data_IF_583451240032
#
_entry.id   IF_583451240032
#
_cell.length_a   1.000
_cell.length_b   1.000
_cell.length_c   1.000
_cell.angle_alpha   90.00
_cell.angle_beta   90.00
_cell.angle_gamma   90.00
#
_symmetry.space_group_name_H-M   'P 1'
#
loop_
_entity.id
_entity.type
_entity.pdbx_description
1 polymer ?
#
# COMPACT_ATOMS: atom_id res chain seq x y z
N UNK A 1 9.21 18.16 1.32
CA UNK A 1 8.03 18.82 0.73
C UNK A 1 6.65 17.48 1.09
N UNK A 2 5.82 17.21 2.05
CA UNK A 2 4.74 16.53 2.37
C UNK A 2 4.01 15.85 1.43
N UNK A 3 3.57 14.63 1.29
CA UNK A 3 2.68 14.36 0.76
C UNK A 3 1.08 15.71 0.40
N UNK A 4 0.76 15.15 -0.35
CA UNK A 4 -0.66 16.35 -0.54
C UNK A 4 -1.77 15.70 0.41
N UNK A 5 -2.55 16.01 0.93
CA UNK A 5 -3.58 15.35 2.04
C UNK A 5 -5.25 14.80 1.52
N UNK A 6 -4.83 14.35 -0.25
CA UNK A 6 -6.09 13.59 -0.69
C UNK A 6 -6.26 12.30 0.12
N UNK A 7 -5.33 11.75 0.21
CA UNK A 7 -5.43 10.27 1.14
C UNK A 7 -5.47 10.39 2.57
N UNK A 8 -6.48 9.53 2.59
CA UNK A 8 -7.34 9.13 4.44
C UNK A 8 -7.28 8.19 4.69
N UNK A 9 -7.18 7.74 6.00
CA UNK A 9 -8.18 6.58 6.83
C UNK A 9 -8.73 6.72 7.62
N UNK A 10 -9.50 5.83 8.02
CA UNK A 10 -10.59 5.69 9.09
C UNK A 10 -10.03 5.91 10.14
N UNK A 11 -10.85 6.58 11.12
CA UNK A 11 -10.12 7.50 12.83
C UNK A 11 -9.93 5.82 13.47
N UNK A 12 -10.91 4.86 13.29
CA UNK A 12 -10.50 3.91 13.87
C UNK A 12 -9.24 2.66 13.60
N UNK A 13 -9.11 3.06 12.45
CA UNK A 13 -7.40 2.53 12.10
C UNK A 13 -6.44 3.13 12.69
N UNK A 14 -6.52 4.42 12.88
CA UNK A 14 -5.89 4.84 13.26
C UNK A 14 -5.45 5.13 14.84
N UNK A 15 -6.99 5.18 15.55
CA UNK A 15 -6.28 4.79 16.62
C UNK A 15 -6.42 3.44 17.07
N UNK A 16 -6.23 2.31 16.71
CA UNK A 16 -5.83 1.02 16.76
C UNK A 16 -4.10 1.30 16.63
N UNK A 17 -3.50 2.04 16.17
CA UNK A 17 -2.41 2.00 15.42
C UNK A 17 -1.55 3.23 16.84
N UNK A 18 -2.30 4.30 17.16
CA UNK A 18 -2.02 5.00 18.80
C UNK A 18 -2.22 4.04 19.84
N UNK A 19 -3.20 3.09 19.78
CA UNK A 19 -3.04 2.26 20.89
C UNK A 19 -2.39 0.71 21.00
N UNK A 20 -1.79 0.60 19.70
CA UNK A 20 -0.80 -0.40 19.79
C UNK A 20 0.83 0.19 19.77
N UNK A 21 1.16 1.44 19.63
CA UNK A 21 2.03 2.29 19.67
C UNK A 21 2.20 2.22 21.25
N UNK A 22 0.87 2.80 22.11
CA UNK A 22 1.49 3.06 23.28
C UNK A 22 1.76 1.45 24.01
N UNK A 23 1.06 0.50 23.60
CA UNK A 23 1.79 -0.41 24.23
C UNK A 23 3.29 -1.31 24.19
N UNK A 24 3.66 -0.50 22.98
CA UNK A 24 5.31 -0.72 22.70
C UNK A 24 6.05 0.62 22.79
N UNK A 25 5.38 1.00 23.92
CA UNK A 25 6.15 2.31 25.04
C UNK A 25 6.11 3.63 24.23
N UNK A 26 5.76 3.72 22.97
CA UNK A 26 6.01 5.03 22.63
C UNK A 26 4.48 6.00 22.64
N UNK A 27 5.23 7.17 23.26
CA UNK A 27 4.36 8.10 23.99
C UNK A 27 4.41 8.56 23.09
N UNK A 28 2.61 9.34 22.24
CA UNK A 28 2.04 10.02 21.61
C UNK A 28 1.75 11.44 22.46
N UNK A 29 2.06 12.38 21.60
CA UNK A 29 1.45 14.00 22.39
C UNK A 29 0.01 14.30 21.72
N UNK A 30 -0.55 14.56 23.36
CA UNK A 30 -1.75 15.10 23.25
C UNK A 30 -2.49 15.89 22.15
N UNK A 31 -1.77 16.73 21.72
CA UNK A 31 -1.92 17.55 20.15
C UNK A 31 -2.10 16.90 19.21
N UNK A 32 -1.25 15.60 19.03
CA UNK A 32 -1.39 14.81 17.49
C UNK A 32 -2.31 13.87 17.97
N UNK A 33 -2.74 13.07 18.77
CA UNK A 33 -3.78 12.66 19.06
C UNK A 33 -5.08 13.07 19.16
N UNK A 34 -5.20 14.21 19.81
CA UNK A 34 -6.51 14.99 19.40
C UNK A 34 -6.85 15.68 17.36
N UNK A 35 -5.66 15.85 16.99
CA UNK A 35 -5.71 15.85 15.68
C UNK A 35 -6.15 14.37 15.21
N UNK A 36 -5.61 13.56 15.31
CA UNK A 36 -6.38 12.58 14.48
C UNK A 36 -7.63 11.39 15.26
N UNK A 37 -7.59 12.08 15.94
CA UNK A 37 -8.83 11.63 16.72
C UNK A 37 -10.62 12.41 16.34
N UNK A 38 -10.21 13.47 16.24
CA UNK A 38 -11.28 14.62 15.34
C UNK A 38 -11.65 14.60 14.51
N UNK A 39 -10.97 14.05 13.61
CA UNK A 39 -11.38 13.98 11.99
C UNK A 39 -12.79 12.17 11.62
N UNK A 40 -13.94 12.93 10.32
CA UNK A 40 -14.15 11.92 10.06
C UNK A 40 -13.41 10.47 9.58
N UNK A 41 -12.46 11.40 8.49
CA UNK A 41 -11.39 10.60 7.98
C UNK A 41 -9.72 11.23 8.41
N UNK A 42 -8.94 10.55 8.70
CA UNK A 42 -7.84 11.56 9.05
C UNK A 42 -6.96 11.26 7.90
N UNK A 43 -6.34 12.80 7.62
CA UNK A 43 -5.57 12.74 6.32
C UNK A 43 -3.97 12.58 6.54
N UNK A 44 -3.55 12.45 5.52
CA UNK A 44 -2.12 11.61 5.04
C UNK A 44 -1.33 12.50 5.92
N UNK A 45 -1.13 13.51 5.92
CA UNK A 45 -0.36 14.43 6.27
C UNK A 45 -0.46 14.15 7.86
N UNK A 46 -1.67 13.72 9.20
CA UNK A 46 -0.99 13.75 10.05
C UNK A 46 -0.68 11.78 10.17
N UNK A 47 -1.46 11.05 9.25
CA UNK A 47 -1.08 9.53 9.26
C UNK A 47 0.85 9.38 9.23
N UNK A 48 1.44 10.42 8.28
CA UNK A 48 2.71 11.11 8.30
C UNK A 48 3.47 11.19 9.76
N UNK A 49 2.83 12.10 10.02
CA UNK A 49 3.29 12.79 11.78
C UNK A 49 3.45 11.46 12.55
N UNK A 50 2.35 10.87 12.82
CA UNK A 50 2.30 9.39 13.59
C UNK A 50 3.18 8.29 13.13
N UNK A 51 3.75 7.95 12.14
CA UNK A 51 4.43 7.13 11.61
C UNK A 51 5.95 7.79 11.75
N UNK A 52 6.11 8.98 11.68
CA UNK A 52 7.61 9.83 12.07
C UNK A 52 7.87 9.35 13.76
N UNK A 53 6.97 9.82 14.46
CA UNK A 53 6.92 9.60 15.43
C UNK A 53 7.11 7.96 16.23
N UNK A 54 6.29 7.44 15.01
CA UNK A 54 7.08 5.79 15.86
C UNK A 54 8.18 5.25 15.60
N UNK A 55 8.56 5.65 14.24
CA UNK A 55 9.90 5.26 13.59
C UNK A 55 10.93 6.12 14.74
N UNK A 56 10.85 7.05 15.21
CA UNK A 56 11.89 8.10 15.83
C UNK A 56 11.90 7.76 17.23
N UNK A 57 10.42 7.15 18.04
CA UNK A 57 10.33 7.29 19.01
C UNK A 57 10.84 5.57 20.25
N UNK A 58 11.53 5.12 19.55
CA UNK A 58 12.20 3.27 20.09
C UNK A 58 13.42 3.14 18.80
N UNK A 59 14.20 2.31 20.30
CA UNK A 59 15.36 1.97 19.60
C UNK A 59 14.89 0.47 18.78
N UNK A 60 13.83 -0.43 18.66
CA UNK A 60 13.10 -1.91 18.65
C UNK A 60 13.13 -1.26 16.92
N UNK A 61 13.83 -1.91 15.97
CA UNK A 61 13.82 -1.70 14.48
C UNK A 61 12.37 -2.75 14.38
N UNK A 62 11.62 -3.26 14.86
CA UNK A 62 10.27 -4.28 14.53
C UNK A 62 8.91 -3.63 15.40
N UNK A 63 9.11 -2.36 16.03
CA UNK A 63 8.04 -1.70 16.31
C UNK A 63 7.18 -1.40 15.57
N UNK A 64 7.15 -1.32 14.26
CA UNK A 64 6.00 -1.16 13.26
C UNK A 64 5.37 -2.64 13.01
N UNK A 65 6.35 -3.29 12.85
CA UNK A 65 5.77 -4.86 12.84
C UNK A 65 5.14 -5.67 13.68
N UNK A 66 5.20 -5.48 15.07
CA UNK A 66 4.24 -5.42 16.17
C UNK A 66 3.33 -4.79 15.94
N UNK A 67 3.13 -3.46 15.88
CA UNK A 67 2.06 -2.32 16.22
C UNK A 67 0.85 -3.09 15.07
N UNK A 68 1.28 -3.48 13.89
CA UNK A 68 0.85 -4.41 12.53
C UNK A 68 -0.06 -5.78 13.17
N UNK A 69 1.22 -6.56 14.00
CA UNK A 69 0.38 -7.67 14.43
C UNK A 69 -0.79 -7.95 15.43
N UNK A 70 -0.76 -6.60 16.10
CA UNK A 70 -1.62 -6.49 17.45
C UNK A 70 -2.95 -5.58 16.50
N UNK A 71 -2.93 -5.50 15.30
CA UNK A 71 -4.17 -5.41 14.67
C UNK A 71 -4.89 -6.18 14.57
N UNK A 72 -5.71 -5.94 14.86
CA UNK A 72 -7.60 -6.90 14.83
C UNK A 72 -8.28 -6.45 13.77
N UNK A 73 -9.70 -7.42 13.65
CA UNK A 73 -10.37 -7.19 12.22
C UNK A 73 -11.05 -6.02 12.70
N UNK A 74 -11.59 -5.87 14.30
CA UNK A 74 -12.39 -4.70 14.21
C UNK A 74 -11.70 -3.91 14.21
N UNK A 75 -10.70 -3.28 13.91
CA UNK A 75 -9.83 -2.13 13.48
C UNK A 75 -10.14 -1.47 11.98
N UNK A 76 -10.09 -2.59 11.32
CA UNK A 76 -10.63 -2.24 10.13
C UNK A 76 -11.71 -2.02 10.02
N UNK A 77 -12.43 -1.60 10.61
CA UNK A 77 -13.78 -1.20 10.51
C UNK A 77 -14.70 -1.95 9.56
N UNK A 78 -15.86 -1.94 8.46
CA UNK A 78 -16.62 -2.62 8.28
C UNK A 78 -16.09 -3.56 7.68
N UNK A 79 -15.06 -3.36 6.98
CA UNK A 79 -14.19 -4.35 6.02
C UNK A 79 -13.34 -5.53 6.60
N UNK A 80 -13.22 -5.03 8.39
CA UNK A 80 -12.60 -6.37 9.01
C UNK A 80 -13.49 -7.33 9.48
N UNK A 81 -15.10 -5.94 9.77
CA UNK A 81 -15.69 -7.76 9.70
C UNK A 81 -16.73 -8.11 8.52
N UNK A 82 -16.73 -7.46 7.60
CA UNK A 82 -16.44 -8.39 6.14
C UNK A 82 -15.87 -9.46 5.71
N UNK A 83 -14.26 -9.29 5.98
CA UNK A 83 -13.20 -10.43 6.15
C UNK A 83 -13.84 -11.72 6.80
N UNK A 84 -14.45 -11.46 8.11
CA UNK A 84 -14.69 -12.52 9.37
C UNK A 84 -15.83 -13.10 9.05
N UNK A 85 -16.86 -12.96 7.69
CA UNK A 85 -18.13 -13.17 7.17
C UNK A 85 -18.00 -14.26 5.89
N UNK A 86 -16.22 -14.37 5.46
CA UNK A 86 -16.21 -15.02 4.03
C UNK A 86 -16.21 -16.33 4.45
N UNK A 87 -16.52 -17.47 3.65
CA UNK A 87 -16.65 -18.46 3.62
C UNK A 87 -15.70 -19.33 3.49
N UNK A 88 -14.17 -18.99 2.96
CA UNK A 88 -12.73 -19.26 2.74
C UNK A 88 -12.19 -17.92 2.88
N UNK A 89 -10.80 -18.26 3.06
CA UNK A 89 -9.56 -17.29 2.90
C UNK A 89 -9.32 -16.41 1.57
N UNK A 90 -9.61 -17.35 0.52
CA UNK A 90 -9.51 -16.84 -1.03
C UNK A 90 -10.32 -15.53 -1.31
N UNK A 91 -11.70 -15.61 -0.92
CA UNK A 91 -13.20 -15.09 -0.60
C UNK A 91 -12.54 -13.98 0.20
N UNK A 92 -11.80 -13.61 1.72
CA UNK A 92 -11.54 -12.74 2.35
C UNK A 92 -10.47 -12.04 1.02
N UNK A 93 -9.81 -12.81 0.98
CA UNK A 93 -8.32 -12.12 -0.39
C UNK A 93 -9.11 -10.99 -1.26
N UNK A 94 -10.57 -11.13 -2.12
CA UNK A 94 -11.13 -10.88 -2.95
C UNK A 94 -11.92 -9.61 -2.58
N UNK A 95 -12.25 -9.89 -0.84
CA UNK A 95 -12.92 -8.89 -0.04
C UNK A 95 -11.60 -7.30 0.20
N UNK A 96 -10.67 -8.31 0.77
CA UNK A 96 -9.83 -6.94 1.08
C UNK A 96 -9.28 -6.48 -0.16
N UNK A 97 -9.17 -7.15 -1.40
CA UNK A 97 -8.39 -6.50 -2.77
C UNK A 97 -9.79 -5.63 -3.22
N UNK A 98 -10.91 -5.40 -3.02
CA UNK A 98 -11.60 -4.49 -3.32
C UNK A 98 -12.50 -3.53 -2.08
N UNK A 99 -12.22 -4.04 -1.37
CA UNK A 99 -12.70 -2.84 -0.16
C UNK A 99 -11.62 -2.30 1.08
N UNK A 100 -10.76 -2.49 0.91
CA UNK A 100 -9.13 -2.12 1.21
C UNK A 100 -9.30 -1.06 1.71
N UNK A 101 -9.81 0.61 0.27
CA UNK A 101 -10.27 1.81 0.12
C UNK A 101 -10.51 2.39 1.04
N UNK A 102 -11.79 1.69 1.87
CA UNK A 102 -12.77 1.67 2.79
C UNK A 102 -12.26 2.41 4.27
N UNK A 103 -10.66 1.23 4.19
CA UNK A 103 -9.86 1.30 5.81
C UNK A 103 -9.11 2.34 5.15
N UNK A 104 -8.06 2.56 4.36
CA UNK A 104 -7.09 3.75 3.57
C UNK A 104 -7.29 3.72 2.12
N UNK A 105 -7.29 5.04 1.32
CA UNK A 105 -7.15 4.92 -0.09
C UNK A 105 -6.24 5.53 0.09
N UNK A 106 -5.10 5.28 0.54
CA UNK A 106 -3.56 4.99 0.11
C UNK A 106 -2.76 3.89 -0.31
N UNK A 107 -3.21 2.64 -0.24
CA UNK A 107 -2.38 1.31 -0.62
C UNK A 107 -3.60 0.64 -1.75
N UNK A 108 -3.24 0.15 -1.90
CA UNK A 108 -4.08 -1.33 -2.82
C UNK A 108 -3.44 -2.66 -2.30
N UNK A 109 -4.22 -3.68 -2.61
CA UNK A 109 -4.10 -5.32 -2.38
C UNK A 109 -3.92 -5.95 -4.32
N UNK A 110 -3.22 -6.39 -4.66
CA UNK A 110 -3.47 -7.51 -6.16
C UNK A 110 -3.37 -8.92 -5.42
N UNK A 111 -4.36 -9.64 -5.93
CA UNK A 111 -3.82 -10.97 -5.81
C UNK A 111 -3.15 -11.63 -7.36
N UNK A 112 -2.12 -12.11 -7.55
CA UNK A 112 -1.06 -12.49 -8.74
C UNK A 112 -0.38 -14.04 -8.35
N UNK A 113 -0.76 -14.55 -9.31
CA UNK A 113 -0.22 -16.10 -9.22
C UNK A 113 1.33 -15.41 -9.12
N UNK A 114 2.05 -16.63 -8.13
CA UNK A 114 3.55 -16.90 -7.73
C UNK A 114 3.75 -18.06 -7.81
N UNK A 115 4.57 -18.99 -8.86
CA UNK A 115 5.11 -20.18 -8.91
C UNK A 115 4.04 -21.02 -8.76
N UNK A 116 3.90 -21.79 -7.73
CA UNK A 116 2.68 -23.10 -7.66
C UNK A 116 1.92 -22.68 -6.55
N UNK A 117 1.65 -20.91 -6.24
CA UNK A 117 1.20 -20.23 -5.54
C UNK A 117 0.60 -19.13 -5.87
N UNK A 118 0.14 -18.26 -5.32
CA UNK A 118 -0.60 -17.17 -5.06
C UNK A 118 -0.08 -16.26 -4.11
N UNK A 119 0.45 -14.81 -4.71
CA UNK A 119 1.42 -13.83 -3.88
C UNK A 119 -0.29 -12.47 -3.62
N UNK A 120 -0.65 -12.30 -2.57
CA UNK A 120 -1.01 -11.15 -2.41
C UNK A 120 -0.29 -10.28 -2.22
N UNK A 121 -0.09 -9.19 -2.96
CA UNK A 121 0.80 -8.04 -2.53
C UNK A 121 0.23 -6.77 -2.65
N UNK A 122 0.91 -5.80 -1.67
CA UNK A 122 0.77 -4.61 -1.17
C UNK A 122 1.43 -3.81 -2.28
N UNK A 123 0.57 -2.89 -2.58
CA UNK A 123 0.81 -1.68 -3.46
C UNK A 123 0.65 -0.11 -2.64
N UNK A 124 1.74 0.36 -1.57
CA UNK A 124 1.22 1.35 -1.18
C UNK A 124 1.44 2.88 -2.29
N UNK A 125 1.22 3.86 -1.62
CA UNK A 125 1.19 5.05 -2.39
C UNK A 125 1.56 5.89 -1.51
N UNK A 126 2.33 5.82 -0.60
CA UNK A 126 2.77 6.62 0.29
C UNK A 126 4.08 6.12 0.40
N UNK A 127 4.68 7.38 1.12
CA UNK A 127 6.16 7.58 0.74
C UNK A 127 7.00 7.91 2.38
N UNK A 128 6.19 8.40 3.35
CA UNK A 128 7.15 8.21 4.37
C UNK A 128 7.01 7.27 5.61
N UNK A 129 7.97 6.83 6.19
CA UNK A 129 8.20 5.55 6.78
C UNK A 129 7.05 4.39 5.52
N UNK A 130 7.83 4.57 4.50
CA UNK A 130 7.98 3.37 3.86
C UNK A 130 7.56 1.86 3.97
N UNK A 131 8.74 1.87 4.75
CA UNK A 131 8.83 0.18 4.96
C UNK A 131 8.60 -0.24 6.47
N UNK A 132 8.41 0.80 7.56
CA UNK A 132 7.94 0.68 8.78
C UNK A 132 6.42 0.28 8.47
N UNK A 133 5.64 1.33 7.52
CA UNK A 133 4.37 1.03 7.50
C UNK A 133 3.68 -0.46 6.48
N UNK A 134 4.88 -0.83 5.75
CA UNK A 134 4.94 -1.64 4.98
C UNK A 134 4.66 -3.19 5.68
N UNK A 135 6.01 -3.07 6.40
CA UNK A 135 5.83 -4.02 7.43
C UNK A 135 4.48 -4.40 8.48
N UNK A 136 3.94 -3.22 8.89
CA UNK A 136 2.79 -3.01 9.76
C UNK A 136 1.75 -3.82 8.73
N UNK A 137 1.54 -2.88 7.49
CA UNK A 137 0.67 -3.95 6.76
C UNK A 137 0.69 -5.25 6.84
N UNK A 138 1.62 -5.68 6.15
CA UNK A 138 1.69 -7.53 5.58
C UNK A 138 2.15 -8.06 7.36
N UNK A 139 1.95 -7.61 8.07
CA UNK A 139 2.32 -8.34 9.81
C UNK A 139 0.54 -8.48 9.59
N UNK A 140 -0.50 -7.08 9.49
CA UNK A 140 -1.94 -7.27 9.97
C UNK A 140 -2.29 -8.25 9.13
N UNK A 141 -2.08 -8.48 7.68
CA UNK A 141 -2.90 -9.22 7.09
C UNK A 141 -2.24 -11.24 7.37
N UNK A 142 -0.98 -11.14 7.70
CA UNK A 142 -0.98 -12.49 7.94
C UNK A 142 -1.06 -12.74 9.12
N UNK A 143 -1.38 -12.38 10.43
CA UNK A 143 -1.66 -12.38 12.08
C UNK A 143 -3.30 -12.31 11.58
N UNK A 144 -4.09 -11.76 10.89
CA UNK A 144 -5.44 -11.66 10.84
C UNK A 144 -5.98 -13.23 9.77
N UNK A 145 -5.34 -13.38 8.87
CA UNK A 145 -5.32 -14.54 8.09
C UNK A 145 -4.92 -16.18 9.11
N UNK A 146 -4.33 -15.82 9.84
CA UNK A 146 -4.04 -17.14 10.59
C UNK A 146 -5.34 -16.82 12.21
N UNK A 147 -5.76 -16.08 12.23
CA UNK A 147 -6.64 -15.78 13.43
C UNK A 147 -7.57 -16.23 13.13
N UNK A 148 -8.23 -15.64 11.70
CA UNK A 148 -9.51 -16.19 10.77
C UNK A 148 -9.65 -17.80 10.42
N UNK A 149 -8.69 -18.25 10.09
CA UNK A 149 -8.51 -20.00 9.94
C UNK A 149 -8.05 -20.85 11.45
N UNK A 150 -8.55 -20.18 12.33
CA UNK A 150 -8.05 -21.24 13.56
C UNK A 150 -6.66 -21.71 13.96
N UNK A 151 -5.33 -20.35 13.56
CA UNK A 151 -4.30 -21.03 12.88
C UNK A 151 -3.65 -22.33 11.92
N UNK A 152 -5.04 -22.11 11.51
CA UNK A 152 -4.25 -23.33 9.65
C UNK A 152 -3.79 -22.88 9.19
N UNK A 153 -3.75 -21.56 9.09
CA UNK A 153 -2.92 -20.59 7.72
C UNK A 153 -1.38 -20.81 8.23
N UNK A 154 -0.45 -20.62 7.70
CA UNK A 154 0.82 -20.71 7.29
C UNK A 154 1.18 -20.00 5.78
N UNK A 155 1.65 -18.52 6.19
CA UNK A 155 2.19 -17.99 4.68
C UNK A 155 3.24 -18.70 4.51
N UNK A 156 3.58 -19.14 3.06
CA UNK A 156 4.53 -19.71 2.36
C UNK A 156 5.79 -18.83 2.72
N UNK A 157 5.92 -17.37 2.26
CA UNK A 157 7.18 -16.66 2.53
C UNK A 157 6.14 -15.18 2.55
N UNK A 158 6.95 -14.30 3.60
CA UNK A 158 6.97 -12.58 3.76
C UNK A 158 7.81 -12.12 2.63
N UNK A 159 7.60 -11.13 2.02
CA UNK A 159 8.40 -10.91 0.80
C UNK A 159 8.90 -9.14 1.33
N UNK A 160 9.66 -8.45 1.66
CA UNK A 160 9.62 -7.01 1.41
C UNK A 160 10.69 -6.84 0.30
N UNK A 161 10.49 -5.38 0.06
CA UNK A 161 11.48 -4.46 -1.01
C UNK A 161 12.60 -3.66 -0.69
N UNK A 162 12.51 -3.75 1.00
CA UNK A 162 13.35 -2.98 1.41
C UNK A 162 14.63 -4.17 1.84
N UNK A 163 15.35 -3.61 2.76
CA UNK A 163 16.64 -4.36 3.14
C UNK A 163 16.31 -4.53 4.74
N UNK A 164 16.71 -5.76 5.10
CA UNK A 164 16.20 -5.79 6.88
C UNK A 164 17.05 -5.15 7.66
N UNK A 165 16.13 -4.59 8.50
CA UNK A 165 16.46 -3.71 9.67
C UNK A 165 16.59 -4.51 11.20
N UNK A 166 16.35 -5.73 10.70
CA UNK A 166 16.78 -6.45 12.36
C UNK A 166 17.11 -7.60 11.65
N UNK A 167 17.62 -9.04 12.54
CA UNK A 167 17.98 -9.99 11.87
C UNK A 167 16.56 -10.90 11.39
N UNK A 168 16.45 -11.43 10.51
CA UNK A 168 15.39 -12.24 9.76
C UNK A 168 14.74 -13.21 10.23
N UNK A 169 15.71 -13.46 11.11
CA UNK A 169 14.61 -14.80 12.46
C UNK A 169 13.89 -14.14 13.62
N UNK A 170 14.03 -12.74 13.63
CA UNK A 170 13.04 -12.08 14.54
C UNK A 170 12.18 -11.40 13.95
N UNK A 171 12.21 -11.35 12.72
CA UNK A 171 10.89 -11.60 11.61
C UNK A 171 10.44 -12.64 11.60
N UNK A 172 10.70 -13.90 11.25
CA UNK A 172 10.21 -14.90 11.15
C UNK A 172 9.04 -15.65 12.34
N UNK A 173 10.26 -15.24 13.66
CA UNK A 173 9.29 -15.46 15.14
C UNK A 173 7.84 -14.44 14.58
N UNK A 174 8.23 -13.14 14.70
CA UNK A 174 7.50 -12.46 14.96
C UNK A 174 5.94 -12.68 13.84
N UNK A 175 6.34 -13.18 12.03
CA UNK A 175 5.49 -13.54 11.73
C UNK A 175 4.93 -15.12 11.65
N UNK A 176 5.57 -15.93 12.12
CA UNK A 176 5.55 -17.55 12.03
C UNK A 176 5.62 -18.11 10.40
N UNK A 177 6.74 -17.65 9.75
CA UNK A 177 7.02 -17.87 8.22
C UNK A 177 8.12 -17.02 7.87
N UNK A 178 9.06 -17.94 6.80
CA UNK A 178 10.40 -17.18 6.30
C UNK A 178 10.18 -15.92 5.65
N UNK A 179 10.57 -14.99 5.75
CA UNK A 179 10.96 -13.60 5.36
C UNK A 179 12.22 -13.50 4.10
N UNK A 180 11.67 -12.80 3.21
CA UNK A 180 13.18 -12.63 2.67
C UNK A 180 12.46 -10.79 1.89
N UNK A 181 14.13 -10.38 1.92
CA UNK A 181 14.43 -8.64 1.60
C UNK A 181 14.53 -8.73 0.51
N UNK A 182 14.85 -7.18 -0.08
CA UNK A 182 15.17 -7.20 -1.14
C UNK A 182 14.15 -8.01 -2.67
N UNK A 183 13.11 -8.02 -2.35
CA UNK A 183 12.49 -8.64 -3.44
C UNK A 183 11.69 -7.62 -4.34
N UNK A 184 11.27 -7.97 -5.33
CA UNK A 184 10.75 -7.17 -6.45
C UNK A 184 9.12 -6.54 -5.84
N UNK A 185 8.78 -7.08 -5.11
CA UNK A 185 7.44 -6.67 -4.82
C UNK A 185 7.12 -6.72 -2.77
N UNK A 186 6.45 -6.40 -2.33
CA UNK A 186 5.58 -6.42 -1.00
C UNK A 186 4.80 -7.04 -0.81
N UNK A 187 4.43 -8.81 -0.13
CA UNK A 187 3.73 -9.34 0.09
C UNK A 187 3.49 -10.30 0.24
N UNK A 188 2.20 -11.57 0.64
CA UNK A 188 2.64 -12.48 1.36
C UNK A 188 2.12 -13.54 0.15
N UNK A 189 3.12 -14.58 0.23
CA UNK A 189 3.11 -15.91 -0.55
C UNK A 189 2.42 -16.79 -0.32
N UNK A 190 1.37 -17.50 -0.76
CA UNK A 190 0.46 -18.48 -0.07
C UNK A 190 0.47 -19.64 -0.89
N UNK A 191 0.46 -21.10 -0.30
CA UNK A 191 0.32 -22.55 -1.19
C UNK A 191 -1.07 -22.17 -1.61
N UNK A 192 -1.61 -22.34 -2.96
CA UNK A 192 -2.94 -22.39 -3.73
C UNK A 192 -3.94 -23.42 -3.00
N UNK A 193 -3.44 -24.28 -2.03
CA UNK A 193 -5.12 -24.83 -1.05
C UNK A 193 -4.95 -23.53 -0.43
N UNK A 194 -3.71 -22.84 0.22
CA UNK A 194 -4.18 -22.07 1.60
C UNK A 194 -6.36 -21.29 1.35
N UNK A 195 -6.02 -20.76 0.04
CA UNK A 195 -7.32 -20.00 -0.45
C UNK A 195 -8.42 -20.74 -0.36
N UNK A 196 -8.52 -22.10 -0.29
CA UNK A 196 -9.74 -23.56 0.47
C UNK A 196 -9.69 -23.48 2.13
N UNK A 197 -8.93 -22.94 2.60
CA UNK A 197 -9.23 -22.65 4.14
C UNK A 197 -10.15 -21.92 4.51
N UNK A 198 -11.45 -22.85 5.00
CA UNK A 198 -12.48 -21.68 5.54
C UNK A 198 -12.49 -21.24 7.06
N UNK A 199 -12.96 -19.98 7.13
CA UNK A 199 -13.12 -19.54 8.07
C UNK A 199 -13.94 -19.76 9.01
N UNK A 200 -13.28 -19.07 10.51
CA UNK A 200 -14.01 -19.35 11.93
C UNK A 200 -15.49 -18.78 11.72
N UNK A 201 -15.59 -17.66 11.37
CA UNK A 201 -16.85 -16.97 11.73
C UNK A 201 -17.53 -16.89 10.42
N UNK A 202 -17.64 -17.53 9.16
CA UNK A 202 -17.94 -17.88 8.48
C UNK A 202 -19.54 -17.37 8.19
N UNK A 203 -20.58 -16.88 7.89
CA UNK A 203 -21.90 -16.35 7.63
C UNK A 203 -22.81 -15.48 6.46
N UNK A 204 -23.30 -16.22 5.40
CA UNK A 204 -23.90 -16.00 4.57
C UNK A 204 -24.94 -14.87 4.59
N UNK A 205 -25.56 -14.71 5.88
CA UNK A 205 -26.53 -13.38 6.07
C UNK A 205 -25.80 -12.56 6.26
N UNK A 206 -24.84 -12.64 7.46
CA UNK A 206 -24.43 -11.67 7.66
C UNK A 206 -23.15 -10.86 6.67
N UNK A 207 -22.39 -11.72 6.19
CA UNK A 207 -22.11 -11.47 5.04
C UNK A 207 -22.67 -10.35 4.18
N UNK A 208 -23.76 -11.22 3.35
CA UNK A 208 -24.52 -10.23 2.43
C UNK A 208 -25.09 -8.92 3.33
N UNK A 209 -25.25 -9.06 4.33
CA UNK A 209 -26.24 -7.32 4.88
C UNK A 209 -24.45 -6.71 4.81
N UNK A 210 -23.39 -7.01 5.27
CA UNK A 210 -22.05 -6.31 5.41
C UNK A 210 -21.65 -5.93 4.55
N UNK A 211 -21.49 -6.58 2.98
CA UNK A 211 -21.32 -6.19 1.59
C UNK A 211 -22.04 -5.28 1.15
N UNK A 212 -23.70 -5.45 1.61
CA UNK A 212 -24.33 -4.09 0.74
C UNK A 212 -24.20 -2.76 1.42
N UNK A 213 -23.40 -2.79 3.27
CA UNK A 213 -22.81 -1.34 3.61
C UNK A 213 -22.03 -0.92 3.50
N UNK A 214 -20.67 -2.19 2.89
CA UNK A 214 -19.35 -1.86 2.21
C UNK A 214 -19.56 -1.33 0.96
N UNK A 215 -20.16 -1.55 -0.01
CA UNK A 215 -20.49 -1.24 -1.01
C UNK A 215 -21.10 -0.16 -1.12
N UNK A 216 -21.88 0.73 -0.48
CA UNK A 216 -22.83 1.76 -0.12
C UNK A 216 -21.40 2.97 0.48
N UNK A 217 -20.40 1.99 1.32
CA UNK A 217 -19.66 2.99 1.70
C UNK A 217 -18.17 3.28 1.17
N UNK A 218 -18.15 2.19 -0.27
CA UNK A 218 -17.30 2.42 -0.74
C UNK A 218 -17.59 3.00 -2.19
N UNK A 219 -18.79 3.45 -2.66
CA UNK A 219 -19.73 4.16 -3.06
C UNK A 219 -19.60 6.01 -2.46
N UNK A 220 -19.01 5.81 -1.32
CA UNK A 220 -19.82 7.17 -0.46
C UNK A 220 -18.07 8.04 -0.57
N UNK A 221 -16.97 6.62 -0.43
CA UNK A 221 -15.93 7.54 -0.53
C UNK A 221 -15.76 8.64 -1.90
N UNK A 222 -14.51 9.66 -1.98
CA UNK A 222 -14.84 10.66 -2.82
C UNK A 222 -14.69 9.63 -3.72
N UNK A 223 -15.08 9.10 -4.62
CA UNK A 223 -14.89 8.52 -5.69
C UNK A 223 -14.05 8.95 -6.55
N UNK A 224 -12.87 8.78 -6.42
CA UNK A 224 -12.06 9.74 -6.88
C UNK A 224 -12.18 11.27 -6.22
N UNK A 225 -11.30 11.63 -5.86
CA UNK A 225 -10.83 13.02 -5.99
C UNK A 225 -9.92 12.49 -7.85
N UNK A 226 -10.27 13.15 -8.30
CA UNK A 226 -10.24 13.53 -9.63
C UNK A 226 -8.51 13.18 -9.57
N UNK A 227 -7.64 13.62 -9.09
CA UNK A 227 -6.92 13.05 -8.96
C UNK A 227 -6.59 11.31 -8.94
N UNK A 228 -7.43 10.47 -8.47
CA UNK A 228 -7.48 9.45 -8.23
C UNK A 228 -7.71 8.50 -9.44
N UNK A 229 -9.08 9.01 -9.90
CA UNK A 229 -9.28 8.47 -11.43
C UNK A 229 -8.07 8.50 -12.57
N UNK A 230 -7.41 10.41 -12.42
CA UNK A 230 -6.70 10.77 -13.41
C UNK A 230 -5.13 9.81 -13.04
N UNK A 231 -4.55 9.15 -11.40
CA UNK A 231 -3.75 8.36 -11.42
C UNK A 231 -3.97 7.00 -12.31
N UNK A 232 -4.81 6.28 -12.57
CA UNK A 232 -5.62 5.24 -12.60
C UNK A 232 -5.35 4.88 -14.37
N UNK A 233 -5.81 6.15 -14.52
CA UNK A 233 -6.45 6.92 -16.28
C UNK A 233 -4.51 6.48 -16.79
N UNK A 234 -3.41 6.99 -15.87
CA UNK A 234 -2.34 6.96 -16.09
C UNK A 234 -1.31 6.25 -15.92
N UNK A 235 -1.83 4.97 -14.90
CA UNK A 235 -1.39 3.56 -14.97
C UNK A 235 -1.70 3.02 -16.06
N UNK A 236 -3.10 2.90 -16.35
CA UNK A 236 -3.71 2.11 -17.78
C UNK A 236 -3.14 2.92 -18.80
N UNK A 237 -3.08 4.01 -18.60
CA UNK A 237 -2.24 4.82 -20.18
C UNK A 237 -1.22 5.89 -20.15
N UNK A 238 -0.04 4.99 -19.82
CA UNK A 238 0.93 6.14 -19.51
C UNK A 238 1.58 7.36 -20.53
N UNK A 239 0.69 7.04 -21.55
CA UNK A 239 1.31 7.53 -22.52
C UNK A 239 0.27 9.02 -23.08
N UNK A 240 -1.09 8.79 -22.20
CA UNK A 240 -2.11 9.55 -22.23
C UNK A 240 -1.66 11.30 -22.10
N UNK A 241 -2.01 12.37 -22.45
CA UNK A 241 -1.73 13.78 -22.03
C UNK A 241 -3.20 13.89 -21.16
N UNK A 242 -3.12 15.13 -20.56
CA UNK A 242 -4.14 15.87 -19.71
C UNK A 242 -5.37 15.91 -20.67
N UNK A 243 -5.67 16.32 -21.77
CA UNK A 243 -6.44 16.62 -22.89
C UNK A 243 -7.12 14.75 -23.00
N UNK A 244 -6.47 14.08 -23.50
CA UNK A 244 -7.53 12.76 -23.38
C UNK A 244 -7.41 12.54 -22.02
N UNK A 245 -7.36 12.78 -21.16
CA UNK A 245 -7.99 12.16 -19.52
C UNK A 245 -8.43 12.93 -19.52
N UNK A 246 -8.73 14.21 -19.39
CA UNK A 246 -9.89 15.16 -19.41
C UNK A 246 -11.57 14.11 -20.31
N UNK A 247 -11.12 13.94 -21.30
CA UNK A 247 -12.23 13.78 -22.65
C UNK A 247 -12.22 12.66 -22.24
N UNK A 248 -11.73 11.20 -21.25
CA UNK A 248 -12.25 10.04 -20.43
C UNK A 248 -12.96 10.31 -19.61
N UNK A 249 -12.55 11.33 -18.31
CA UNK A 249 -13.60 11.62 -17.32
C UNK A 249 -14.60 12.62 -17.70
N UNK A 250 -14.83 13.23 -19.06
CA UNK A 250 -15.93 13.70 -19.02
C UNK A 250 -16.03 15.11 -18.95
N UNK A 251 -14.67 15.68 -18.96
CA UNK A 251 -14.22 17.26 -18.64
C UNK A 251 -13.12 17.45 -19.09
N UNK A 252 -13.33 19.07 -19.72
CA UNK A 252 -11.90 19.72 -20.45
C UNK A 252 -10.39 19.57 -19.69
N UNK A 253 -9.23 19.42 -20.36
CA UNK A 253 -8.38 19.76 -19.82
C UNK A 253 -7.84 20.64 -18.47
N UNK A 254 -8.88 21.83 -18.82
CA UNK A 254 -8.42 23.45 -18.31
C UNK A 254 -9.54 22.98 -17.04
N UNK A 255 -10.67 22.28 -16.85
CA UNK A 255 -11.79 21.43 -16.10
C UNK A 255 -10.90 20.93 -15.15
N UNK A 256 -10.29 19.45 -15.71
CA UNK A 256 -9.33 18.97 -15.28
C UNK A 256 -8.39 19.35 -14.03
N UNK A 257 -7.48 20.52 -14.50
CA UNK A 257 -6.69 21.37 -13.80
C UNK A 257 -7.53 22.16 -12.51
N UNK A 258 -8.42 23.13 -13.14
CA UNK A 258 -9.28 23.14 -11.82
C UNK A 258 -9.68 22.71 -10.57
N UNK A 259 -9.95 21.42 -11.08
CA UNK A 259 -10.26 20.25 -10.39
C UNK A 259 -8.95 19.29 -9.62
N UNK A 260 -8.16 19.27 -9.83
CA UNK A 260 -6.69 18.94 -9.42
C UNK A 260 -6.36 19.69 -8.60
N UNK A 261 -6.22 21.54 -9.21
CA UNK A 261 -5.72 21.95 -7.95
C UNK A 261 -6.39 22.33 -6.75
N UNK A 262 -7.86 21.94 -7.02
CA UNK A 262 -8.62 22.52 -5.66
C UNK A 262 -8.48 21.04 -4.92
N UNK A 263 -7.64 20.04 -5.11
CA UNK A 263 -7.09 19.21 -4.48
C UNK A 263 -5.37 19.13 -3.64
N UNK A 264 -5.58 20.68 -3.84
CA UNK A 264 -3.85 21.25 -3.99
C UNK A 264 -2.68 20.43 -4.55
N UNK A 265 -3.32 19.17 -6.48
CA UNK A 265 -2.50 19.06 -7.18
C UNK A 265 -2.13 19.73 -8.36
N UNK A 266 -0.97 19.10 -8.93
CA UNK A 266 -1.20 19.59 -10.67
C UNK A 266 -0.81 18.60 -11.47
N UNK A 267 -1.31 18.39 -12.36
CA UNK A 267 -1.35 17.58 -13.37
C UNK A 267 0.12 16.63 -13.15
N UNK A 268 0.98 17.89 -13.84
CA UNK A 268 2.12 17.74 -14.13
C UNK A 268 2.91 16.77 -12.95
N UNK A 269 2.66 17.60 -11.72
CA UNK A 269 3.24 16.56 -10.53
C UNK A 269 3.33 15.31 -10.15
N UNK A 270 2.01 15.60 -10.51
CA UNK A 270 0.84 13.72 -10.51
C UNK A 270 1.34 12.84 -11.46
N UNK A 271 1.83 12.77 -12.74
CA UNK A 271 1.74 12.28 -13.98
C UNK A 271 3.62 12.16 -13.67
N UNK A 272 4.47 13.19 -12.89
CA UNK A 272 5.78 12.81 -12.97
C UNK A 272 5.96 11.60 -12.36
N UNK A 273 5.60 11.85 -10.66
CA UNK A 273 5.50 10.86 -9.28
C UNK A 273 5.46 9.52 -9.92
N UNK A 274 3.79 9.20 -10.91
CA UNK A 274 3.75 8.24 -10.88
C UNK A 274 4.55 7.28 -11.84
N UNK A 275 4.93 8.02 -12.99
CA UNK A 275 5.58 7.79 -14.37
C UNK A 275 7.00 7.22 -13.36
N UNK A 276 7.75 7.98 -12.58
CA UNK A 276 8.73 7.72 -11.95
C UNK A 276 9.11 6.47 -11.00
N UNK A 277 7.24 6.42 -10.48
CA UNK A 277 6.96 4.81 -9.79
C UNK A 277 7.01 3.56 -10.74
N UNK A 278 6.42 3.50 -11.75
CA UNK A 278 6.25 2.40 -13.00
C UNK A 278 8.23 2.74 -13.58
N UNK A 279 8.60 3.81 -13.21
CA UNK A 279 9.77 3.37 -14.20
C UNK A 279 10.92 2.66 -13.29
N UNK A 280 10.66 3.22 -12.29
CA UNK A 280 11.96 2.89 -11.19
C UNK A 280 11.12 1.37 -10.65
N UNK A 281 10.17 1.06 -10.60
CA UNK A 281 9.69 -0.61 -10.27
C UNK A 281 10.05 -1.85 -11.83
N UNK A 282 9.92 -1.12 -13.04
CA UNK A 282 9.99 -1.36 -14.29
C UNK A 282 11.95 -1.99 -14.60
N UNK A 283 12.59 -0.66 -14.41
CA UNK A 283 13.97 -0.86 -14.05
C UNK A 283 14.70 -2.24 -12.97
N UNK A 284 14.05 -1.88 -11.50
CA UNK A 284 14.24 -2.86 -10.37
C UNK A 284 13.71 -4.30 -11.34
N UNK A 285 13.00 -4.21 -11.65
CA UNK A 285 12.78 -5.99 -12.61
C UNK A 285 13.29 -6.20 -13.69
N UNK A 286 14.39 -5.21 -13.79
CA UNK A 286 15.43 -5.90 -14.78
C UNK A 286 15.41 -5.47 -16.26
N UNK A 287 14.27 -4.65 -16.71
CA UNK A 287 13.45 -3.89 -17.79
C UNK A 287 14.59 -3.37 -18.90
N UNK A 288 15.30 -3.38 -19.72
CA UNK A 288 15.95 -2.58 -20.57
C UNK A 288 15.62 -1.04 -20.50
N UNK A 289 16.39 -0.04 -20.50
CA UNK A 289 15.99 1.34 -20.26
C UNK A 289 15.05 1.73 -21.86
N UNK A 290 15.62 1.18 -22.59
CA UNK A 290 14.52 1.29 -24.12
C UNK A 290 13.31 0.62 -24.08
N UNK A 291 12.99 -0.14 -23.12
CA UNK A 291 11.69 -0.63 -23.23
C UNK A 291 10.65 -0.46 -22.14
N UNK A 292 11.59 0.32 -21.31
CA UNK A 292 10.80 1.46 -20.17
C UNK A 292 10.40 2.48 -20.85
N UNK A 293 11.31 3.58 -21.88
CA UNK A 293 11.19 4.57 -22.34
C UNK A 293 9.96 4.68 -23.54
N UNK A 294 10.17 3.57 -24.06
CA UNK A 294 8.78 3.09 -25.05
C UNK A 294 7.34 3.03 -24.31
N UNK A 295 7.48 2.09 -23.12
CA UNK A 295 6.18 1.86 -22.42
C UNK A 295 5.41 3.10 -21.61
N UNK A 296 6.72 3.98 -21.38
CA UNK A 296 5.93 4.91 -20.29
C UNK A 296 5.69 6.33 -21.70
N UNK A 297 6.23 6.14 -22.58
CA UNK A 297 5.85 7.12 -23.89
C UNK A 297 6.63 7.92 -24.26
N UNK A 298 8.20 8.13 -23.47
CA UNK A 298 8.70 9.11 -23.77
C UNK A 298 9.01 9.00 -25.58
N UNK A 299 9.53 9.69 -25.76
CA UNK A 299 10.18 10.15 -27.75
C UNK A 299 11.48 9.04 -28.39
N UNK A 300 12.10 9.05 -26.59
CA UNK A 300 13.45 8.09 -27.15
C UNK A 300 14.28 8.32 -25.57
N UNK A 301 14.98 7.05 -25.38
CA UNK A 301 15.51 6.63 -24.43
C UNK A 301 16.38 8.16 -23.53
N UNK A 302 16.97 9.17 -24.43
CA UNK A 302 17.75 10.43 -23.81
C UNK A 302 16.59 10.92 -23.28
N UNK A 303 15.55 11.28 -23.59
CA UNK A 303 14.82 12.21 -22.82
C UNK A 303 14.04 11.62 -21.83
N UNK A 304 13.52 10.17 -21.62
CA UNK A 304 13.39 9.38 -20.40
C UNK A 304 14.43 9.98 -19.48
N UNK A 305 15.85 9.54 -19.99
CA UNK A 305 16.97 9.64 -18.70
C UNK A 305 17.46 10.66 -18.19
N UNK A 306 16.95 11.50 -19.26
CA UNK A 306 16.70 13.26 -18.54
C UNK A 306 15.72 13.41 -17.41
N UNK A 307 14.72 13.04 -17.99
CA UNK A 307 13.41 12.98 -16.83
C UNK A 307 13.65 12.28 -15.55
N UNK A 308 13.92 11.23 -15.75
CA UNK A 308 14.34 10.17 -15.02
C UNK A 308 15.21 10.50 -13.65
N UNK A 309 16.57 11.33 -14.25
CA UNK A 309 17.85 12.06 -13.89
C UNK A 309 16.88 13.51 -12.72
N UNK A 310 16.14 14.01 -13.47
CA UNK A 310 15.45 15.33 -12.72
C UNK A 310 14.58 14.92 -11.49
N UNK A 311 14.31 13.78 -11.94
CA UNK A 311 13.24 13.02 -10.33
C UNK A 311 13.89 12.50 -9.18
N UNK A 312 15.05 11.37 -9.68
CA UNK A 312 15.85 10.77 -8.83
C UNK A 312 17.12 11.42 -8.55
N UNK A 313 17.57 11.93 -9.11
CA UNK A 313 18.77 13.03 -9.31
C UNK A 313 20.43 12.14 -10.11
N UNK A 314 19.61 10.76 -9.91
CA UNK A 314 20.66 9.42 -10.59
C UNK A 314 19.87 9.01 -12.44
N UNK A 315 20.85 9.02 -13.24
CA UNK A 315 20.65 8.03 -14.60
C UNK A 315 20.06 6.88 -14.12
N UNK A 316 19.34 6.35 -15.14
CA UNK A 316 18.44 4.95 -15.10
C UNK A 316 19.34 3.90 -14.71
N UNK A 317 20.87 4.25 -15.67
CA UNK A 317 21.69 3.04 -15.45
C UNK A 317 22.51 3.08 -14.10
N UNK A 318 22.59 4.21 -13.45
CA UNK A 318 23.23 4.48 -12.11
C UNK A 318 22.50 4.27 -10.93
N UNK A 319 21.17 4.65 -11.71
CA UNK A 319 19.72 3.51 -10.45
C UNK A 319 19.70 1.98 -10.78
N UNK A 320 19.88 1.33 -11.32
CA UNK A 320 19.80 0.08 -11.49
C UNK A 320 21.50 -0.48 -11.21
N UNK A 321 22.27 0.13 -11.14
CA UNK A 321 23.98 -0.57 -10.77
C UNK A 321 24.06 0.17 -9.04
N UNK A 322 23.15 0.88 -8.51
CA UNK A 322 23.02 1.13 -7.23
C UNK A 322 22.15 0.40 -6.25
N UNK A 323 21.21 -0.25 -7.01
CA UNK A 323 20.84 -1.67 -6.92
C UNK A 323 21.97 -2.98 -6.48
N UNK A 324 22.40 -3.23 -7.32
CA UNK A 324 23.53 -4.29 -7.46
C UNK A 324 24.81 -4.42 -6.51
N UNK A 325 25.00 -2.47 -5.71
CA UNK A 325 26.09 -2.82 -5.06
C UNK A 325 25.90 -3.19 -4.04
N UNK A 326 24.38 -3.45 -3.52
CA UNK A 326 23.88 -4.08 -2.15
C UNK A 326 24.35 -5.53 -2.10
N UNK A 327 25.26 -6.20 -3.44
CA UNK A 327 24.84 -7.73 -3.79
C UNK A 327 26.12 -8.37 -4.29
N UNK A 328 27.18 -7.41 -3.61
CA UNK A 328 28.71 -7.91 -3.41
C UNK A 328 29.16 -8.31 -2.80
N UNK A 329 29.25 -9.90 -2.20
CA UNK A 329 29.88 -10.44 -0.91
C UNK A 329 31.46 -10.12 -1.15
N UNK A 330 32.02 -9.63 -0.03
CA UNK A 330 33.85 -9.74 0.53
C UNK A 330 33.53 -11.37 1.56
#
# INVERSE_FOLDING_TARGET
>A
MGQPDHYSVTPRFTQAILEAAQRHGVRVPDALRMALTQSVRVPMSQQDALWTLLASATDDPLTALRVGTDLQAGHLDIVGMLLLTCDTLGDALEVLTEYAPIVGDNARFEVAPEGAGVALRYLPEYRVCLDERVEAALGCVVCLARWMTNGRFTAREVLFTHAPRADATAYAALLGCPVQFGQPFNGVVLDADALGLGLIQAGKTMHAHLKVLADEMLASLPQGSVSAQVRQLIREHPRWGKERIGEQLGMSGRNLNRKLAAESISFKGLREALIYDMASAALRAGQSVAAVSEKLGFSDENAFSRAFRRWSGLTPAQFVRGGDATLAPE
#
